data_IF_051566475344
#
_entry.id   IF_051566475344
#
_cell.length_a   1.000
_cell.length_b   1.000
_cell.length_c   1.000
_cell.angle_alpha   90.00
_cell.angle_beta   90.00
_cell.angle_gamma   90.00
#
_symmetry.space_group_name_H-M   'P 1'
#
loop_
_entity.id
_entity.type
_entity.pdbx_description
1 polymer ?
#
# COMPACT_ATOMS: atom_id res chain seq x y z
N UNK A 1 -48.83 -12.98 -22.96
CA UNK A 1 -47.81 -12.81 -22.94
C UNK A 1 -46.20 -13.37 -22.37
N UNK A 2 -46.11 -14.30 -23.33
CA UNK A 2 -45.27 -15.03 -23.06
C UNK A 2 -43.66 -14.91 -23.10
N UNK A 3 -43.04 -14.55 -22.06
CA UNK A 3 -41.48 -14.03 -22.44
C UNK A 3 -40.36 -14.93 -22.23
N UNK A 4 -40.50 -15.84 -23.65
CA UNK A 4 -39.19 -16.38 -24.00
C UNK A 4 -37.69 -16.00 -23.31
N UNK A 5 -37.08 -16.19 -22.44
CA UNK A 5 -35.50 -15.93 -22.38
C UNK A 5 -34.62 -17.26 -23.00
N UNK A 6 -34.42 -16.94 -24.00
CA UNK A 6 -33.41 -17.90 -24.22
C UNK A 6 -31.91 -17.98 -23.38
N UNK A 7 -31.45 -19.01 -23.65
CA UNK A 7 -30.64 -19.43 -23.02
C UNK A 7 -29.23 -19.82 -23.59
N UNK A 8 -28.46 -19.01 -24.10
CA UNK A 8 -26.93 -19.22 -24.89
C UNK A 8 -26.12 -20.81 -24.73
N UNK A 9 -26.34 -21.34 -25.78
CA UNK A 9 -25.50 -22.80 -25.57
C UNK A 9 -23.95 -22.14 -25.14
N UNK A 10 -23.53 -22.45 -24.69
CA UNK A 10 -21.99 -22.33 -24.15
C UNK A 10 -21.96 -23.90 -25.03
N UNK A 11 -21.24 -24.15 -26.18
CA UNK A 11 -20.48 -25.40 -26.81
C UNK A 11 -18.99 -24.73 -26.03
N UNK A 12 -18.48 -25.47 -25.42
CA UNK A 12 -17.11 -25.90 -25.45
C UNK A 12 -16.54 -27.46 -25.86
N UNK A 13 -15.85 -26.47 -27.07
CA UNK A 13 -15.22 -27.93 -28.21
C UNK A 13 -13.84 -28.35 -27.30
N UNK A 14 -13.82 -29.53 -26.77
CA UNK A 14 -12.55 -30.40 -26.43
C UNK A 14 -12.56 -31.28 -27.25
N UNK A 15 -11.17 -30.76 -28.52
CA UNK A 15 -11.05 -32.21 -28.84
C UNK A 15 -9.51 -32.69 -28.43
N UNK A 16 -10.17 -34.35 -28.33
CA UNK A 16 -8.32 -34.87 -28.23
C UNK A 16 -8.55 -35.87 -26.75
N UNK A 17 -8.61 -37.14 -27.06
CA UNK A 17 -7.67 -38.17 -26.47
C UNK A 17 -8.84 -39.11 -25.09
N UNK A 18 -9.22 -40.24 -24.81
CA UNK A 18 -9.05 -40.95 -23.66
C UNK A 18 -10.24 -42.21 -23.39
N UNK A 19 -9.85 -42.94 -24.46
CA UNK A 19 -11.16 -44.15 -24.23
C UNK A 19 -11.18 -44.21 -22.48
N UNK A 20 -12.18 -43.58 -21.84
CA UNK A 20 -12.26 -44.83 -20.06
C UNK A 20 -13.38 -45.62 -20.36
N UNK A 21 -12.87 -46.23 -20.31
CA UNK A 21 -13.73 -48.14 -19.94
C UNK A 21 -14.77 -47.83 -19.13
N UNK A 22 -16.17 -47.98 -19.06
CA UNK A 22 -17.05 -48.23 -17.93
C UNK A 22 -16.78 -48.62 -16.58
N UNK A 23 -16.84 -47.60 -15.37
CA UNK A 23 -17.12 -48.44 -14.26
C UNK A 23 -18.46 -47.66 -13.99
N UNK A 24 -19.28 -48.33 -13.73
CA UNK A 24 -20.69 -47.79 -12.34
C UNK A 24 -20.13 -46.99 -11.19
N UNK A 25 -20.30 -45.68 -11.22
CA UNK A 25 -20.57 -45.36 -10.07
C UNK A 25 -21.73 -45.67 -8.98
N UNK A 26 -21.01 -46.32 -8.14
CA UNK A 26 -22.23 -46.64 -6.97
C UNK A 26 -22.60 -45.58 -6.40
N UNK A 27 -24.09 -45.35 -6.27
CA UNK A 27 -25.07 -44.64 -5.77
C UNK A 27 -24.63 -44.00 -3.76
N UNK A 28 -23.77 -44.94 -3.26
CA UNK A 28 -23.35 -44.78 -1.78
C UNK A 28 -22.45 -43.63 -2.30
N UNK A 29 -21.54 -42.91 -2.97
CA UNK A 29 -20.74 -42.22 -3.00
C UNK A 29 -21.44 -40.83 -3.64
N UNK A 30 -22.56 -41.19 -4.00
CA UNK A 30 -23.21 -39.75 -4.18
C UNK A 30 -23.81 -39.54 -3.07
N UNK A 31 -24.01 -40.34 -2.07
CA UNK A 31 -25.11 -39.91 -0.73
C UNK A 31 -24.26 -39.33 0.32
N UNK A 32 -22.87 -39.64 0.46
CA UNK A 32 -21.72 -39.31 1.20
C UNK A 32 -21.10 -37.70 0.73
N UNK A 33 -21.36 -37.48 -0.56
CA UNK A 33 -21.35 -36.26 -1.00
C UNK A 33 -22.47 -34.88 -0.75
N UNK A 34 -24.00 -35.58 -0.94
CA UNK A 34 -24.81 -35.41 -0.39
C UNK A 34 -25.04 -34.40 1.17
N UNK A 35 -24.82 -35.94 2.04
CA UNK A 35 -24.86 -35.50 3.29
C UNK A 35 -23.34 -34.25 3.37
N UNK A 36 -22.56 -34.65 3.14
CA UNK A 36 -21.34 -33.39 2.93
C UNK A 36 -21.70 -32.13 2.91
N UNK A 37 -22.25 -32.08 1.86
CA UNK A 37 -22.71 -30.69 1.63
C UNK A 37 -23.68 -30.15 2.42
N UNK A 38 -24.71 -30.69 2.81
CA UNK A 38 -25.86 -30.10 4.20
C UNK A 38 -25.08 -30.21 4.97
N UNK A 39 -24.19 -30.90 5.55
CA UNK A 39 -23.21 -30.47 6.88
C UNK A 39 -21.95 -29.59 6.97
N UNK A 40 -21.64 -28.88 5.63
CA UNK A 40 -21.12 -27.76 5.60
C UNK A 40 -22.54 -26.76 5.31
N UNK A 41 -23.55 -26.64 4.76
CA UNK A 41 -24.41 -25.39 4.74
C UNK A 41 -24.97 -25.16 5.99
N UNK A 42 -25.18 -26.21 6.92
CA UNK A 42 -25.50 -26.40 8.25
C UNK A 42 -24.16 -25.10 9.65
N UNK A 43 -22.99 -25.51 8.99
CA UNK A 43 -22.21 -24.98 9.51
C UNK A 43 -22.11 -23.38 9.20
N UNK A 44 -22.24 -22.73 7.64
CA UNK A 44 -22.51 -21.26 7.72
C UNK A 44 -23.79 -20.61 8.21
N UNK A 45 -25.08 -21.21 8.57
CA UNK A 45 -26.14 -20.85 8.56
C UNK A 45 -26.50 -20.07 10.24
N UNK A 46 -25.02 -20.48 10.90
CA UNK A 46 -25.48 -20.52 12.59
C UNK A 46 -24.72 -19.07 13.04
N UNK A 47 -24.24 -18.83 11.64
CA UNK A 47 -23.35 -17.47 12.56
C UNK A 47 -24.32 -16.13 12.58
N UNK A 48 -25.15 -16.10 13.08
CA UNK A 48 -26.37 -14.91 13.16
C UNK A 48 -25.33 -14.08 14.06
N UNK A 49 -24.67 -12.52 13.56
CA UNK A 49 -24.22 -11.19 14.26
C UNK A 49 -25.46 -10.90 14.97
N UNK A 50 -25.30 -10.63 16.13
CA UNK A 50 -26.16 -10.38 17.35
C UNK A 50 -25.91 -8.54 16.90
N UNK A 51 -27.35 -7.77 16.53
CA UNK A 51 -26.83 -6.76 16.36
C UNK A 51 -26.84 -5.60 17.94
N UNK A 52 -25.19 -5.34 17.98
CA UNK A 52 -24.83 -4.60 18.99
C UNK A 52 -25.60 -2.93 18.63
N UNK A 53 -26.22 -2.17 19.42
CA UNK A 53 -26.93 -1.36 19.63
C UNK A 53 -25.28 -0.07 19.56
N UNK A 54 -25.59 0.23 17.91
CA UNK A 54 -24.62 1.27 17.75
C UNK A 54 -24.41 2.48 18.53
N UNK A 55 -23.40 2.35 20.27
CA UNK A 55 -23.93 3.65 20.27
C UNK A 55 -22.64 5.06 19.80
N UNK A 56 -23.24 5.62 19.27
CA UNK A 56 -22.85 7.10 18.59
C UNK A 56 -21.81 7.61 20.19
N UNK A 57 -21.31 6.88 19.83
CA UNK A 57 -19.77 8.26 20.52
C UNK A 57 -19.35 8.92 20.06
N UNK A 58 -19.47 10.40 20.08
CA UNK A 58 -19.06 11.87 19.34
C UNK A 58 -17.52 11.09 18.49
N UNK A 59 -17.13 11.11 17.45
CA UNK A 59 -15.77 10.29 17.00
C UNK A 59 -14.85 11.60 17.61
N UNK A 60 -13.78 11.49 18.22
CA UNK A 60 -12.67 12.55 18.64
C UNK A 60 -12.32 13.48 17.46
N UNK A 61 -12.03 14.71 17.90
CA UNK A 61 -11.95 15.70 16.89
C UNK A 61 -10.33 15.31 16.49
N UNK A 62 -10.18 14.38 15.45
CA UNK A 62 -8.89 13.94 15.37
C UNK A 62 -8.10 15.45 15.32
N UNK A 63 -6.92 15.87 15.92
CA UNK A 63 -6.23 17.19 15.40
C UNK A 63 -5.25 16.91 14.47
N UNK A 64 -4.57 15.40 14.11
CA UNK A 64 -4.21 15.29 12.80
C UNK A 64 -4.36 14.18 12.20
N UNK A 65 -4.54 14.22 10.73
CA UNK A 65 -4.92 13.68 10.08
C UNK A 65 -3.37 12.74 9.47
N UNK A 66 -3.08 11.41 8.88
CA UNK A 66 -1.93 11.16 8.21
C UNK A 66 -2.15 10.08 7.36
N UNK A 67 -1.62 10.28 6.54
CA UNK A 67 -1.58 9.29 4.88
C UNK A 67 -0.60 8.88 4.82
N UNK A 68 -0.64 8.01 4.32
CA UNK A 68 0.91 6.97 3.87
C UNK A 68 0.56 6.88 2.57
N UNK A 69 1.68 6.88 1.57
CA UNK A 69 1.94 5.90 0.36
C UNK A 69 2.02 4.81 0.59
N UNK A 70 2.36 4.41 -0.62
CA UNK A 70 2.23 2.61 -0.62
C UNK A 70 4.53 2.57 -0.64
N UNK A 71 4.77 1.59 -0.49
CA UNK A 71 6.38 1.67 -0.65
C UNK A 71 6.86 1.56 -1.67
N UNK A 72 7.90 2.15 -2.54
CA UNK A 72 8.52 1.86 -3.44
C UNK A 72 10.23 1.47 -2.82
N UNK A 73 10.24 -0.16 -3.45
CA UNK A 73 11.63 -0.86 -3.29
C UNK A 73 12.98 -0.85 -4.16
N UNK A 74 13.85 0.24 -4.37
CA UNK A 74 14.69 0.13 -5.37
C UNK A 74 15.26 -0.92 -5.78
N UNK A 75 15.64 -1.48 -7.11
CA UNK A 75 16.16 -2.31 -7.45
C UNK A 75 15.48 -3.29 -7.73
N UNK A 76 15.71 -4.73 -7.63
CA UNK A 76 15.24 -5.97 -8.08
C UNK A 76 14.77 -6.51 -6.32
N UNK A 77 13.49 -6.26 -6.62
CA UNK A 77 12.58 -7.18 -5.48
C UNK A 77 11.38 -7.98 -6.30
N UNK A 78 11.02 -9.37 -5.71
CA UNK A 78 10.04 -10.09 -5.89
C UNK A 78 9.10 -9.50 -5.46
N UNK A 79 8.59 -9.03 -4.16
CA UNK A 79 7.93 -8.48 -3.40
C UNK A 79 8.24 -7.34 -2.76
N UNK A 80 7.28 -5.73 -2.85
CA UNK A 80 8.14 -4.88 -2.06
C UNK A 80 6.82 -4.79 -0.89
N UNK A 81 6.63 -4.41 0.56
CA UNK A 81 6.21 -4.04 1.08
C UNK A 81 6.87 -3.22 1.91
N UNK A 82 5.53 -2.69 2.72
CA UNK A 82 5.96 -1.44 4.12
C UNK A 82 6.74 -2.12 4.60
N UNK A 83 7.94 -1.12 5.29
CA UNK A 83 8.96 -1.47 5.83
C UNK A 83 10.26 -2.23 5.30
N UNK A 84 9.87 -2.85 4.45
CA UNK A 84 11.36 -3.45 4.19
C UNK A 84 12.76 -3.02 3.86
N UNK A 85 13.75 -3.76 4.22
CA UNK A 85 14.54 -2.78 3.78
C UNK A 85 15.22 -2.09 2.40
N UNK A 86 15.69 -0.89 2.68
CA UNK A 86 15.95 -0.21 1.61
C UNK A 86 14.44 0.40 0.84
N UNK A 87 13.52 0.51 1.36
CA UNK A 87 12.25 0.73 0.99
C UNK A 87 12.03 2.12 1.15
N UNK A 88 11.20 3.07 0.50
CA UNK A 88 10.83 4.51 0.86
C UNK A 88 9.36 4.36 0.61
N UNK A 89 8.72 5.22 1.47
CA UNK A 89 7.88 5.76 1.47
C UNK A 89 7.26 7.18 1.63
N UNK A 90 6.34 7.92 1.21
CA UNK A 90 6.42 9.20 1.57
C UNK A 90 4.90 9.28 2.60
N UNK A 91 5.30 9.97 3.41
CA UNK A 91 3.92 10.19 4.32
C UNK A 91 3.33 11.66 4.60
N UNK A 92 2.39 12.01 4.37
CA UNK A 92 1.41 13.07 4.36
C UNK A 92 0.99 13.54 5.96
N UNK A 93 1.05 14.75 6.23
CA UNK A 93 0.22 15.17 7.62
C UNK A 93 -0.01 16.16 7.84
N UNK A 94 -1.63 16.14 7.80
CA UNK A 94 -2.31 17.38 7.97
C UNK A 94 -2.73 17.86 9.28
N UNK A 95 -2.50 18.73 9.74
CA UNK A 95 -3.33 19.29 11.20
C UNK A 95 -4.31 20.19 11.01
N UNK A 96 -5.40 19.41 11.16
CA UNK A 96 -6.80 20.08 11.05
C UNK A 96 -6.77 21.59 11.70
N UNK A 97 -6.00 21.90 13.41
CA UNK A 97 -5.78 22.69 13.94
C UNK A 97 -5.33 24.38 13.01
N UNK A 98 -4.30 23.74 12.02
CA UNK A 98 -3.50 24.73 12.07
C UNK A 98 -3.69 24.90 10.09
N UNK A 99 -4.44 23.96 9.93
CA UNK A 99 -4.40 23.77 7.82
C UNK A 99 -3.09 23.23 7.50
N UNK A 100 -1.97 22.72 8.23
CA UNK A 100 -0.42 22.83 8.05
C UNK A 100 -0.39 21.68 7.23
N UNK A 101 -0.14 21.40 5.74
CA UNK A 101 0.24 20.10 5.16
C UNK A 101 2.01 20.10 5.84
N UNK A 102 2.39 18.84 5.88
CA UNK A 102 3.44 18.83 5.63
C UNK A 102 3.99 17.19 5.36
N UNK A 103 5.06 17.35 4.55
CA UNK A 103 5.35 15.85 3.58
C UNK A 103 7.02 15.48 4.28
N UNK A 104 6.74 14.01 4.58
CA UNK A 104 8.03 13.12 4.99
C UNK A 104 8.39 12.46 4.11
N UNK A 105 9.53 12.16 3.79
CA UNK A 105 10.49 10.94 3.26
C UNK A 105 10.25 10.40 3.92
N UNK A 106 10.21 8.53 4.39
CA UNK A 106 10.51 7.57 4.99
C UNK A 106 11.39 6.98 4.48
N UNK A 107 12.95 6.41 4.86
CA UNK A 107 13.57 5.37 4.34
C UNK A 107 13.44 4.34 5.32
N UNK A 108 13.42 3.53 5.27
CA UNK A 108 13.42 1.87 5.98
C UNK A 108 14.95 1.56 5.58
N UNK A 109 15.68 1.55 6.91
CA UNK A 109 17.16 0.88 6.78
C UNK A 109 17.08 -0.13 7.97
N UNK A 110 18.34 -0.91 7.10
CA UNK A 110 18.37 -2.27 7.54
C UNK A 110 18.12 -2.34 9.11
N UNK A 111 17.80 -3.19 9.96
CA UNK A 111 18.76 -3.03 11.64
C UNK A 111 19.71 -3.76 11.85
N UNK A 112 20.71 -4.84 10.78
CA UNK A 112 22.04 -4.59 10.51
C UNK A 112 22.82 -3.88 10.26
N UNK A 113 22.36 -2.43 10.07
CA UNK A 113 22.98 -1.32 10.04
C UNK A 113 23.40 -0.93 10.88
N UNK A 114 25.37 -0.60 11.15
CA UNK A 114 25.88 -0.87 12.39
C UNK A 114 25.90 0.62 12.48
N UNK A 115 25.83 1.44 12.11
CA UNK A 115 25.96 2.91 12.20
C UNK A 115 24.50 3.61 12.61
N UNK A 116 24.79 4.84 13.66
CA UNK A 116 23.55 5.76 13.46
C UNK A 116 22.71 6.23 12.75
N UNK A 117 21.50 6.64 12.01
CA UNK A 117 21.08 7.26 10.70
C UNK A 117 21.20 8.52 11.17
N UNK A 118 21.96 9.02 9.77
CA UNK A 118 22.33 10.70 10.01
C UNK A 118 21.29 11.49 9.35
N UNK A 119 21.16 10.91 7.98
CA UNK A 119 20.37 11.61 6.89
C UNK A 119 19.73 11.04 5.60
N UNK A 120 18.60 11.43 5.15
CA UNK A 120 18.71 11.26 3.49
C UNK A 120 18.92 12.69 2.79
N UNK A 121 19.29 12.48 1.63
CA UNK A 121 19.67 13.08 0.75
C UNK A 121 18.73 12.16 -0.57
N UNK A 122 18.69 13.85 -1.93
CA UNK A 122 18.48 13.42 -2.88
C UNK A 122 19.36 14.27 -3.71
N UNK A 123 19.66 13.28 -4.72
CA UNK A 123 20.20 13.44 -6.31
C UNK A 123 19.12 14.13 -7.51
N UNK A 124 18.77 15.42 -7.39
CA UNK A 124 17.69 15.57 -8.50
C UNK A 124 18.17 16.36 -9.71
N UNK A 125 18.24 15.31 -11.04
CA UNK A 125 19.21 16.35 -12.34
C UNK A 125 20.30 16.77 -11.65
N UNK A 126 21.26 16.14 -11.25
CA UNK A 126 22.76 16.24 -10.81
C UNK A 126 23.09 16.97 -9.64
N UNK A 127 21.63 17.76 -8.72
CA UNK A 127 21.77 18.72 -7.88
C UNK A 127 21.50 17.64 -6.44
N UNK A 128 22.06 17.95 -5.12
CA UNK A 128 22.02 17.79 -4.55
C UNK A 128 21.67 18.42 -3.24
N UNK A 129 20.09 17.65 -2.65
CA UNK A 129 19.18 18.20 -1.73
C UNK A 129 19.22 17.41 -0.07
N UNK A 130 19.88 18.19 0.73
CA UNK A 130 20.09 17.46 2.11
C UNK A 130 19.02 17.29 2.55
N UNK A 131 17.62 16.30 2.62
CA UNK A 131 16.05 16.59 3.68
C UNK A 131 16.91 16.53 4.84
N UNK A 132 15.65 17.71 5.59
CA UNK A 132 15.73 17.49 7.14
C UNK A 132 15.29 16.44 7.63
N UNK A 133 16.03 16.02 8.78
CA UNK A 133 16.06 14.71 9.75
C UNK A 133 14.94 15.02 10.48
N UNK A 134 13.79 14.68 10.42
CA UNK A 134 12.48 14.56 11.06
C UNK A 134 12.37 13.55 12.58
N UNK A 135 13.28 12.69 12.64
CA UNK A 135 13.08 11.68 13.75
C UNK A 135 13.53 10.00 12.95
N UNK A 136 13.48 9.59 13.93
CA UNK A 136 14.08 8.02 14.13
C UNK A 136 13.26 7.04 14.61
N UNK A 137 12.76 5.53 14.27
CA UNK A 137 11.88 5.43 14.65
C UNK A 137 13.18 3.76 14.49
N UNK A 138 12.49 3.53 15.60
CA UNK A 138 13.33 1.75 16.08
C UNK A 138 12.23 0.31 16.39
N UNK A 139 11.21 1.13 16.17
CA UNK A 139 10.32 -0.13 16.88
C UNK A 139 10.35 -1.44 15.69
N UNK A 140 9.10 -1.34 14.90
CA UNK A 140 8.48 -2.49 14.29
C UNK A 140 9.76 -2.79 12.58
N UNK A 141 9.72 -1.13 11.96
CA UNK A 141 10.50 -1.14 11.38
C UNK A 141 11.26 0.03 11.34
N UNK A 142 12.65 -0.10 10.97
CA UNK A 142 13.93 1.06 11.29
C UNK A 142 14.08 1.56 10.53
N UNK A 143 13.05 3.02 10.62
CA UNK A 143 12.96 3.93 9.54
C UNK A 143 13.58 5.51 9.88
N UNK A 144 14.13 5.91 8.99
CA UNK A 144 14.31 7.46 8.94
C UNK A 144 13.35 8.41 8.29
N UNK A 145 12.51 9.48 8.98
CA UNK A 145 11.90 10.32 8.71
C UNK A 145 12.51 11.36 8.24
N UNK A 146 12.46 12.07 7.01
CA UNK A 146 12.98 13.45 6.81
C UNK A 146 11.78 14.40 5.94
N UNK A 147 11.61 15.45 6.25
CA UNK A 147 10.63 16.70 5.92
C UNK A 147 11.48 16.79 4.53
N UNK A 148 10.23 16.73 3.66
CA UNK A 148 10.15 17.20 2.41
C UNK A 148 9.62 18.54 2.11
N UNK A 149 10.30 19.84 1.85
CA UNK A 149 9.66 20.95 1.51
C UNK A 149 9.10 21.25 0.16
N UNK A 150 8.31 22.15 -0.03
CA UNK A 150 7.44 22.27 -0.91
C UNK A 150 8.34 22.60 -2.37
N UNK A 151 9.07 23.16 -2.47
CA UNK A 151 10.27 23.63 -2.96
C UNK A 151 10.98 22.32 -3.63
N UNK A 152 11.13 21.34 -2.78
CA UNK A 152 11.76 20.20 -3.40
C UNK A 152 11.04 19.09 -3.40
N UNK A 153 9.98 18.68 -3.32
CA UNK A 153 8.53 18.44 -3.61
C UNK A 153 8.26 18.64 -5.32
N UNK A 154 8.27 20.04 -6.06
CA UNK A 154 8.16 20.26 -6.78
C UNK A 154 9.25 19.42 -7.79
N UNK A 155 10.42 19.91 -7.38
CA UNK A 155 11.84 19.11 -7.85
C UNK A 155 11.63 17.58 -8.40
N UNK A 156 11.10 16.96 -7.12
CA UNK A 156 11.07 15.31 -7.64
C UNK A 156 10.41 15.39 -8.32
N UNK A 157 8.92 15.83 -8.52
CA UNK A 157 7.66 15.79 -9.99
C UNK A 157 8.61 16.03 -10.92
N UNK A 158 9.09 17.08 -11.20
CA UNK A 158 10.08 17.34 -12.73
C UNK A 158 11.08 16.90 -13.16
N UNK A 159 11.85 15.86 -12.10
CA UNK A 159 13.31 15.41 -12.18
C UNK A 159 13.14 14.37 -12.85
N UNK A 160 14.51 13.84 -14.13
CA UNK A 160 14.63 12.91 -14.85
C UNK A 160 15.49 11.61 -14.65
N UNK A 161 15.98 12.24 -13.63
CA UNK A 161 17.20 11.50 -12.83
C UNK A 161 17.23 11.62 -11.00
N UNK A 162 16.84 10.79 -9.99
CA UNK A 162 16.97 10.63 -9.26
C UNK A 162 17.49 9.59 -8.34
N UNK A 163 18.79 10.02 -7.70
CA UNK A 163 19.68 9.09 -6.76
C UNK A 163 18.83 9.48 -5.28
N UNK A 164 18.62 8.52 -4.89
CA UNK A 164 18.36 8.08 -3.70
C UNK A 164 19.99 8.42 -2.42
N UNK A 165 20.36 8.65 -1.40
CA UNK A 165 21.02 8.68 -0.80
C UNK A 165 20.61 8.58 0.79
N UNK A 166 21.22 7.36 1.22
CA UNK A 166 21.15 7.24 2.99
C UNK A 166 22.63 7.22 3.44
N UNK A 167 22.43 8.30 4.37
CA UNK A 167 24.09 8.13 5.16
C UNK A 167 23.54 7.32 6.68
N UNK A 168 24.50 6.92 7.23
CA UNK A 168 24.70 6.61 8.73
C UNK A 168 26.13 7.02 8.99
N UNK A 169 26.53 6.76 10.56
CA UNK A 169 27.61 7.30 11.06
C UNK A 169 29.07 7.13 10.37
N UNK A 170 28.28 5.44 9.94
CA UNK A 170 29.66 4.78 9.08
C UNK A 170 29.85 4.84 7.36
N UNK A 171 28.51 5.24 6.80
CA UNK A 171 29.04 5.15 5.32
C UNK A 171 27.66 5.48 4.56
N UNK A 172 27.84 6.22 3.73
CA UNK A 172 26.50 6.76 2.65
C UNK A 172 26.35 5.77 1.39
N UNK A 173 25.53 5.34 1.38
CA UNK A 173 25.39 4.36 0.21
C UNK A 173 24.20 5.43 -0.65
N UNK A 174 24.44 5.33 -2.33
CA UNK A 174 23.81 5.61 -3.22
C UNK A 174 23.05 4.63 -3.75
N UNK A 175 22.19 4.89 -4.08
CA UNK A 175 21.16 4.08 -4.78
C UNK A 175 20.24 5.20 -6.08
N UNK A 176 20.46 4.88 -7.05
CA UNK A 176 20.11 5.31 -8.07
C UNK A 176 18.77 4.34 -8.73
N UNK A 177 17.53 5.52 -8.99
CA UNK A 177 16.28 4.71 -9.39
C UNK A 177 16.41 4.70 -10.57
N UNK A 178 15.71 3.85 -11.39
CA UNK A 178 15.77 3.39 -12.90
C UNK A 178 14.58 4.10 -12.73
N UNK A 179 14.80 4.83 -14.59
CA UNK A 179 13.16 5.20 -14.84
C UNK A 179 11.71 4.95 -14.68
N UNK A 180 11.62 3.48 -14.13
CA UNK A 180 9.91 3.38 -13.90
C UNK A 180 10.22 3.20 -12.51
N UNK A 181 11.17 3.15 -11.85
CA UNK A 181 11.22 4.14 -10.79
C UNK A 181 10.61 5.52 -9.91
N UNK A 182 11.83 6.04 -10.87
CA UNK A 182 11.50 7.63 -10.79
C UNK A 182 9.84 7.80 -11.11
N UNK A 183 9.52 7.06 -11.96
CA UNK A 183 8.31 7.72 -12.01
C UNK A 183 7.10 7.31 -11.54
N UNK A 184 7.35 6.18 -10.52
CA UNK A 184 6.40 5.56 -9.36
C UNK A 184 6.38 6.88 -8.05
N UNK A 185 7.65 6.39 -7.81
CA UNK A 185 8.06 7.93 -6.92
C UNK A 185 7.25 8.88 -7.12
N UNK A 186 7.65 9.65 -8.25
CA UNK A 186 6.67 10.93 -8.43
C UNK A 186 5.19 10.78 -8.40
N UNK A 187 4.72 9.31 -9.04
CA UNK A 187 3.25 8.69 -8.81
C UNK A 187 2.59 8.66 -7.43
N UNK A 188 3.49 8.48 -6.74
CA UNK A 188 3.26 7.96 -5.02
C UNK A 188 3.14 9.56 -4.38
N UNK A 189 4.10 10.34 -4.66
CA UNK A 189 3.87 11.49 -4.14
C UNK A 189 2.94 12.77 -4.61
N UNK A 190 2.63 12.36 -6.09
CA UNK A 190 1.27 13.41 -6.90
C UNK A 190 -0.16 12.61 -5.92
N UNK A 191 -0.06 11.43 -5.74
CA UNK A 191 -0.99 10.64 -5.61
C UNK A 191 -1.59 11.18 -4.12
N UNK A 192 -0.41 11.10 -3.12
CA UNK A 192 -0.15 11.79 -1.27
C UNK A 192 -0.50 13.28 -2.08
N UNK A 193 0.14 13.76 -2.33
CA UNK A 193 -0.70 15.48 -2.45
C UNK A 193 -2.18 15.73 -2.74
N UNK A 194 -2.16 14.78 -3.32
CA UNK A 194 -4.07 14.78 -3.59
C UNK A 194 -5.05 14.62 -2.61
N UNK A 195 -4.49 13.34 -2.25
CA UNK A 195 -4.95 13.14 -0.78
C UNK A 195 -5.48 14.16 0.35
N UNK A 196 -3.74 14.73 0.25
CA UNK A 196 -3.64 16.39 1.29
C UNK A 196 -4.58 17.15 1.05
N UNK A 197 -4.83 17.63 -0.26
CA UNK A 197 -5.55 18.50 -0.51
C UNK A 197 -6.91 18.40 -0.92
N UNK A 198 -7.16 17.06 -0.63
CA UNK A 198 -8.83 16.60 -0.62
C UNK A 198 -9.41 16.26 0.70
N UNK A 199 -8.51 16.03 1.41
CA UNK A 199 -8.45 16.41 2.92
C UNK A 199 -8.85 17.74 3.51
N UNK A 200 -8.19 18.67 2.93
CA UNK A 200 -8.21 20.18 3.44
C UNK A 200 -9.37 20.68 2.82
N UNK A 201 -9.86 20.65 1.79
CA UNK A 201 -11.47 20.52 1.18
C UNK A 201 -12.55 19.43 1.80
N UNK A 202 -12.77 18.85 2.66
CA UNK A 202 -12.83 17.75 3.34
C UNK A 202 -12.91 18.39 4.80
N UNK A 203 -12.34 19.32 5.00
CA UNK A 203 -12.49 20.28 6.42
C UNK A 203 -14.08 20.91 6.68
N UNK A 204 -15.03 19.69 6.86
CA UNK A 204 -16.56 20.34 7.50
C UNK A 204 -16.40 21.33 8.31
N UNK A 205 -16.30 22.37 8.34
CA UNK A 205 -16.70 23.33 9.54
C UNK A 205 -16.91 22.65 10.91
N UNK A 206 -15.75 22.73 11.68
CA UNK A 206 -15.59 22.87 12.85
C UNK A 206 -15.73 24.42 12.91
N UNK A 207 -16.44 25.00 13.02
CA UNK A 207 -17.01 26.10 13.55
C UNK A 207 -18.06 25.89 15.24
#
# INVERSE_FOLDING_TARGET
MEFSVSYGEFSFKSEGAGKIRGNKFPGELLKILFFVLIFCFSLFTGIGCSGDFVRRTPEPALEQVLFNSDSLCPGFHLFCSVGDAKSLSFRGVFKNTTSEKSIFLDYYFSSFEVGFPVGVSLRLDGTWFNLRKAGTDYSDSFRISSFVPAEIADKIVHAKEITLSFSSREKTTNQFLSSKETTELQFLLKSLREKLDTQSKLNILNL
#
